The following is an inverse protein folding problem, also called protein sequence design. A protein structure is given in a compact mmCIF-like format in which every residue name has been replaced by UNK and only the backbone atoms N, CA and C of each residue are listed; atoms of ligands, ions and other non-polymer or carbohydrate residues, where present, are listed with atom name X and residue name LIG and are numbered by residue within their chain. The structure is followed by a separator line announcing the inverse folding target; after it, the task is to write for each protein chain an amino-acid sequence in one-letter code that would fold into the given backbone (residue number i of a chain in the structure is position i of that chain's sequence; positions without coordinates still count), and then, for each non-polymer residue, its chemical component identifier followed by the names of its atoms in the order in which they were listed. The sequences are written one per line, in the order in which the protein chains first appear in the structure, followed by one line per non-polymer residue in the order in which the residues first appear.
data_IF_674213833341
#
_entry.id   IF_674213833341
#
_cell.length_a   1.000
_cell.length_b   1.000
_cell.length_c   1.000
_cell.angle_alpha   90.00
_cell.angle_beta   90.00
_cell.angle_gamma   90.00
#
_symmetry.space_group_name_H-M   'P 1'
#
loop_
_entity.id
_entity.type
_entity.pdbx_description
1 polymer ?
#
# COMPACT_ATOMS: atom_id res chain seq x y z
N UNK A 1 -0.76 3.85 20.28
CA UNK A 1 -1.33 3.22 19.05
C UNK A 1 -0.12 2.13 18.98
N UNK A 2 -0.09 0.67 18.73
CA UNK A 2 0.53 -0.13 18.79
C UNK A 2 1.34 -0.29 17.53
N UNK A 3 2.64 -0.67 17.55
CA UNK A 3 3.60 -0.69 16.09
C UNK A 3 3.13 -0.87 14.88
N UNK A 4 2.26 -2.27 15.16
CA UNK A 4 1.60 -2.70 14.14
C UNK A 4 0.12 -1.84 13.23
N UNK A 5 -0.43 -1.32 14.30
CA UNK A 5 -1.31 -0.15 13.70
C UNK A 5 -0.73 0.67 12.86
N UNK A 6 0.31 1.25 13.92
CA UNK A 6 1.21 2.33 12.54
C UNK A 6 1.39 2.09 11.14
N UNK A 7 2.14 0.98 11.09
CA UNK A 7 2.18 0.23 9.73
C UNK A 7 0.54 0.08 8.76
N UNK A 8 -0.05 -0.16 9.45
CA UNK A 8 -0.83 -0.48 8.66
C UNK A 8 -2.13 0.95 8.28
N UNK A 9 -2.13 2.36 9.36
CA UNK A 9 -2.16 3.45 8.96
C UNK A 9 -1.34 4.16 7.95
N UNK A 10 0.10 3.94 8.01
CA UNK A 10 0.63 4.63 6.77
C UNK A 10 0.27 3.86 5.68
N UNK A 11 0.18 2.31 5.54
CA UNK A 11 -0.16 1.82 4.71
C UNK A 11 -1.16 2.54 3.62
N UNK A 12 -2.41 2.34 4.79
CA UNK A 12 -3.84 3.13 4.25
C UNK A 12 -3.76 4.43 3.59
N UNK A 13 -3.11 5.52 4.39
CA UNK A 13 -2.77 6.60 4.11
C UNK A 13 -1.63 6.87 2.46
N UNK A 14 -0.99 5.98 2.23
CA UNK A 14 -0.16 6.20 1.16
C UNK A 14 -1.57 5.42 0.09
N UNK A 15 -1.96 4.04 0.15
CA UNK A 15 -2.81 3.78 -1.10
C UNK A 15 -4.23 4.68 -1.16
N UNK A 16 -4.68 5.70 0.32
CA UNK A 16 -5.36 6.38 -0.24
C UNK A 16 -4.99 7.45 -1.08
N UNK A 17 -3.94 8.07 -0.69
CA UNK A 17 -3.14 9.29 -1.91
C UNK A 17 -3.09 8.60 -3.23
N UNK A 18 -2.41 7.22 -3.28
CA UNK A 18 -2.19 6.46 -4.44
C UNK A 18 -4.18 6.56 -5.14
N UNK A 19 -4.76 6.23 -4.62
CA UNK A 19 -5.85 6.20 -5.26
C UNK A 19 -6.30 7.77 -5.80
N UNK A 20 -6.35 8.89 -4.82
CA UNK A 20 -6.16 10.13 -5.14
C UNK A 20 -5.85 10.60 -6.62
N UNK A 21 -4.57 10.36 -7.30
CA UNK A 21 -3.88 10.17 -8.31
C UNK A 21 -5.13 9.70 -9.54
N UNK A 22 -5.29 8.17 -9.29
CA UNK A 22 -6.37 8.07 -10.19
C UNK A 22 -7.37 9.05 -10.78
N UNK A 23 -7.51 9.88 -9.89
CA UNK A 23 -8.57 11.27 -10.96
C UNK A 23 -8.34 12.20 -11.16
N UNK A 24 -6.68 12.35 -11.12
CA UNK A 24 -6.26 13.32 -11.89
C UNK A 24 -6.49 13.50 -12.99
N UNK A 25 -6.78 12.73 -14.49
CA UNK A 25 -7.30 12.96 -15.37
C UNK A 25 -8.58 13.40 -15.50
N UNK A 26 -9.86 13.23 -14.30
CA UNK A 26 -10.83 13.94 -14.78
C UNK A 26 -10.76 15.42 -15.39
N UNK A 27 -9.69 16.11 -14.31
CA UNK A 27 -9.93 17.45 -13.99
C UNK A 27 -8.80 18.29 -15.61
N UNK A 28 -8.72 17.39 -16.56
CA UNK A 28 -8.12 17.92 -17.81
C UNK A 28 -6.58 18.85 -17.41
N UNK A 29 -5.89 18.06 -16.33
CA UNK A 29 -4.59 18.42 -15.99
C UNK A 29 -3.30 18.33 -17.06
N UNK A 30 -2.60 19.46 -16.80
CA UNK A 30 -1.36 19.77 -17.29
C UNK A 30 -0.27 18.49 -17.24
N UNK A 31 0.18 18.09 -19.03
CA UNK A 31 0.96 16.67 -19.30
C UNK A 31 2.16 16.64 -18.09
N UNK A 32 2.70 17.69 -17.99
CA UNK A 32 3.76 17.69 -16.46
C UNK A 32 3.18 17.49 -15.01
N UNK A 33 2.24 17.59 -14.69
CA UNK A 33 1.42 17.12 -13.67
C UNK A 33 0.76 15.99 -13.61
N UNK A 34 0.37 15.58 -14.27
CA UNK A 34 0.66 14.18 -14.93
C UNK A 34 1.16 12.86 -14.53
N UNK A 35 2.73 13.62 -15.36
CA UNK A 35 3.96 12.78 -15.24
C UNK A 35 4.11 12.67 -13.19
N UNK A 36 4.09 14.12 -12.81
CA UNK A 36 4.29 13.94 -11.41
C UNK A 36 3.64 13.14 -10.57
N UNK A 37 2.11 13.14 -10.70
CA UNK A 37 1.34 12.11 -10.16
C UNK A 37 1.24 10.75 -10.65
N UNK A 38 2.19 10.35 -11.88
CA UNK A 38 2.47 9.23 -12.07
C UNK A 38 3.71 8.53 -11.28
N UNK A 39 4.56 9.44 -11.58
CA UNK A 39 5.95 8.95 -10.62
C UNK A 39 5.27 9.22 -8.79
N UNK A 40 4.52 9.83 -8.72
CA UNK A 40 4.36 9.68 -6.74
C UNK A 40 3.11 8.52 -7.07
N UNK A 41 2.56 7.75 -7.79
CA UNK A 41 2.08 6.42 -7.90
C UNK A 41 2.97 4.98 -7.73
N UNK A 42 3.75 5.27 -8.51
CA UNK A 42 5.07 4.00 -8.27
C UNK A 42 6.01 4.51 -7.06
N UNK A 43 5.80 5.96 -6.61
CA UNK A 43 6.96 5.85 -5.29
C UNK A 43 5.70 5.49 -4.27
N UNK A 44 4.87 5.25 -4.53
CA UNK A 44 3.91 5.39 -3.40
C UNK A 44 3.79 3.23 -3.55
N UNK A 45 3.15 2.90 -4.94
CA UNK A 45 3.27 1.56 -4.81
C UNK A 45 4.35 0.71 -4.21
N UNK A 46 5.42 1.50 -4.38
CA UNK A 46 7.07 0.72 -4.08
C UNK A 46 7.01 1.03 -2.65
N UNK A 47 7.12 2.00 -2.28
CA UNK A 47 7.05 2.50 -0.87
C UNK A 47 5.44 1.33 0.18
N UNK A 48 4.55 1.35 -0.06
CA UNK A 48 3.40 0.53 -0.07
C UNK A 48 3.87 -0.68 0.06
N UNK A 49 4.80 -1.61 -0.62
CA UNK A 49 5.32 -3.46 -0.74
C UNK A 49 6.07 -3.00 0.16
N UNK A 50 7.27 -2.01 0.37
CA UNK A 50 8.32 -2.36 1.58
C UNK A 50 7.74 -2.44 2.85
N UNK A 51 7.07 -1.54 2.92
CA UNK A 51 5.54 -1.35 4.73
C UNK A 51 5.06 -2.61 4.48
N UNK A 52 4.35 -3.45 3.61
CA UNK A 52 3.88 -4.65 3.65
C UNK A 52 4.97 -5.99 4.01
N UNK A 53 5.86 -6.08 3.68
CA UNK A 53 6.80 -6.71 3.92
C UNK A 53 7.70 -6.31 5.31
N UNK A 54 7.87 -5.35 5.62
CA UNK A 54 7.87 -4.74 7.38
C UNK A 54 6.52 -4.93 8.22
N UNK A 55 5.66 -4.92 7.64
CA UNK A 55 4.46 -5.25 8.74
C UNK A 55 4.43 -7.16 8.87
N UNK A 56 4.45 -7.44 7.78
CA UNK A 56 4.47 -9.21 7.59
C UNK A 56 5.76 -9.78 8.88
N UNK A 57 6.84 -8.98 8.68
CA UNK A 57 7.96 -8.92 9.36
C UNK A 57 8.09 -8.81 10.74
N UNK A 58 7.32 -7.85 11.10
CA UNK A 58 7.17 -7.02 12.43
C UNK A 58 6.40 -7.88 12.86
N UNK A 59 4.85 -8.21 12.50
CA UNK A 59 3.54 -9.05 13.31
C UNK A 59 4.37 -10.51 13.55
N UNK A 60 5.28 -11.27 13.17
CA UNK A 60 5.57 -12.64 12.89
C UNK A 60 6.78 -12.18 13.87
N UNK A 61 7.60 -11.56 14.28
CA UNK A 61 8.29 -10.92 15.22
C UNK A 61 7.97 -10.96 16.43
N UNK A 62 6.63 -10.13 16.47
CA UNK A 62 5.75 -9.60 17.92
C UNK A 62 4.81 -11.03 17.94
N UNK A 63 4.17 -11.91 17.18
CA UNK A 63 4.02 -13.40 17.30
C UNK A 63 4.58 -14.52 17.66
N UNK A 64 6.18 -14.07 17.54
CA UNK A 64 6.98 -15.22 18.08
C UNK A 64 7.25 -14.88 19.91
N UNK A 65 7.22 -13.56 19.60
CA UNK A 65 7.76 -13.58 21.06
C UNK A 65 6.53 -13.53 22.80
N UNK A 66 5.49 -13.15 21.88
CA UNK A 66 4.57 -12.42 22.82
C UNK A 66 2.96 -13.59 23.43
N UNK A 67 2.64 -14.33 22.05
CA UNK A 67 2.18 -14.79 22.00
C UNK A 67 1.90 -17.18 21.24
N UNK A 68 1.56 -17.42 21.93
CA UNK A 68 1.16 -19.04 22.55
C UNK A 68 0.40 -19.56 21.44
N UNK A 69 -0.43 -18.97 20.79
CA UNK A 69 -1.15 -19.10 19.38
C UNK A 69 -0.27 -18.85 18.08
N UNK A 70 0.50 -19.15 17.68
CA UNK A 70 1.14 -18.40 16.31
C UNK A 70 0.74 -18.72 14.94
N UNK A 71 -0.35 -20.11 15.52
CA UNK A 71 -0.96 -20.43 13.70
C UNK A 71 -2.08 -19.47 13.49
N UNK A 72 -2.75 -19.52 14.53
CA UNK A 72 -4.26 -18.78 14.43
C UNK A 72 -4.12 -17.18 14.16
N UNK A 73 -2.70 -16.44 14.88
CA UNK A 73 -2.50 -15.03 14.31
C UNK A 73 -1.79 -14.79 12.80
N UNK A 74 -0.65 -15.67 12.83
CA UNK A 74 -0.14 -16.04 11.56
C UNK A 74 -0.95 -15.68 10.39
N UNK A 75 -2.25 -16.52 10.29
CA UNK A 75 -3.08 -16.23 9.56
C UNK A 75 -3.99 -14.76 9.19
N UNK A 76 -4.87 -14.47 10.51
CA UNK A 76 -5.37 -12.98 10.65
C UNK A 76 -3.99 -11.89 9.94
N UNK A 77 -3.00 -11.78 10.37
CA UNK A 77 -2.08 -10.99 9.96
C UNK A 77 -1.93 -11.02 8.58
N UNK A 78 -1.67 -12.17 8.24
CA UNK A 78 -1.03 -12.57 6.62
C UNK A 78 -2.35 -12.05 5.84
N UNK A 79 -3.24 -12.36 6.38
CA UNK A 79 -4.88 -11.78 5.42
C UNK A 79 -4.53 -10.58 5.32
N UNK A 80 -5.15 -10.20 6.33
CA UNK A 80 -4.08 -8.50 6.25
C UNK A 80 -3.38 -7.60 5.36
N UNK A 81 -2.01 -8.53 5.30
CA UNK A 81 -0.76 -8.03 4.46
C UNK A 81 -1.52 -8.33 2.86
N UNK A 82 -2.23 -9.84 2.59
CA UNK A 82 -2.63 -9.57 1.34
C UNK A 82 -4.10 -9.56 1.08
N UNK A 83 -4.38 -8.32 1.33
CA UNK A 83 -5.78 -7.12 1.30
C UNK A 83 -4.95 -6.14 0.80
N UNK A 84 -4.08 -5.35 1.51
CA UNK A 84 -3.03 -4.37 1.29
C UNK A 84 -2.41 -4.60 -0.17
N UNK A 85 -1.83 -5.89 -0.41
CA UNK A 85 -1.09 -6.34 -1.58
C UNK A 85 -2.25 -6.25 -2.84
N UNK A 86 -3.10 -6.41 -2.86
CA UNK A 86 -4.09 -6.64 -3.44
C UNK A 86 -4.30 -5.50 -4.11
N UNK A 87 -5.24 -4.59 -3.15
CA UNK A 87 -5.01 -3.06 -3.70
C UNK A 87 -4.16 -2.49 -4.06
N UNK A 88 -2.90 -2.55 -3.81
CA UNK A 88 -2.00 -2.03 -4.39
C UNK A 88 -1.38 -2.37 -5.25
N UNK A 89 -1.82 -3.90 -6.03
CA UNK A 89 -1.86 -4.19 -7.49
C UNK A 89 -2.83 -3.88 -8.38
N UNK A 90 -4.03 -3.54 -7.35
CA UNK A 90 -5.30 -2.86 -8.41
C UNK A 90 -4.82 -1.52 -8.41
N UNK A 91 -4.38 -0.55 -7.56
CA UNK A 91 -4.45 0.90 -8.19
C UNK A 91 -2.80 1.11 -8.64
N UNK A 92 -2.01 0.38 -9.03
CA UNK A 92 -0.72 0.27 -9.77
C UNK A 92 -0.74 0.03 -11.20
N UNK A 93 -1.88 -0.97 -11.40
CA UNK A 93 -2.59 -1.55 -12.54
C UNK A 93 -3.47 -0.08 -13.21
N UNK A 94 -4.48 0.33 -12.33
CA UNK A 94 -5.64 1.39 -12.69
C UNK A 94 -4.62 3.02 -12.87
N UNK A 95 -3.28 3.20 -12.15
CA UNK A 95 -2.61 4.35 -12.54
C UNK A 95 -1.50 3.95 -13.86
N UNK A 96 -1.23 2.55 -14.24
CA UNK A 96 -0.73 2.46 -15.56
C UNK A 96 -1.66 2.58 -16.91
N UNK A 97 -2.80 2.15 -16.86
CA UNK A 97 -3.41 2.35 -17.81
C UNK A 97 -4.44 3.65 -17.59
N UNK A 98 -4.77 4.02 -17.09
CA UNK A 98 -5.73 5.75 -16.85
C UNK A 98 -4.53 6.66 -16.61
N UNK A 99 -3.86 7.20 -15.44
CA UNK A 99 -3.09 7.87 -15.11
C UNK A 99 -1.68 8.07 -15.88
N UNK A 100 -1.36 6.96 -16.40
CA UNK A 100 0.16 6.98 -17.46
C UNK A 100 -0.28 7.88 -18.68
N UNK A 101 0.86 9.22 -18.66
CA UNK A 101 1.05 9.96 -19.99
C UNK A 101 1.84 9.16 -21.29
N UNK A 102 1.82 8.02 -21.24
CA UNK A 102 2.98 7.17 -21.96
C UNK A 102 2.73 6.26 -22.75
#
# INVERSE_FOLDING_TARGET
MSKREYFKSVISKLLFFEALTLFAPLFNLEQETLQSFYNYAVFATIASLILIIGYVVYAKYEASRVISCTGCQVVSFTAVAIKFFLITVILFMGSYYWVNPY
#
